data_IF_747460623670
#
_entry.id   IF_747460623670
#
_cell.length_a   1.000
_cell.length_b   1.000
_cell.length_c   1.000
_cell.angle_alpha   90.00
_cell.angle_beta   90.00
_cell.angle_gamma   90.00
#
_symmetry.space_group_name_H-M   'P 1'
#
loop_
_entity.id
_entity.type
_entity.pdbx_description
1 polymer ?
#
# COMPACT_ATOMS: atom_id res chain seq x y z
N UNK A 1 10.46 15.09 15.52
CA UNK A 1 11.17 13.52 15.09
C UNK A 1 10.68 12.99 16.70
N UNK A 2 10.66 12.08 16.64
CA UNK A 2 10.59 11.32 18.23
C UNK A 2 11.86 10.83 18.78
N UNK A 3 12.25 10.80 19.95
CA UNK A 3 13.08 10.76 20.56
C UNK A 3 13.26 9.32 20.32
N UNK A 4 14.60 9.18 19.96
CA UNK A 4 15.65 7.81 19.64
C UNK A 4 15.85 7.02 21.01
N UNK A 5 15.39 5.97 20.86
CA UNK A 5 15.70 5.44 22.24
C UNK A 5 16.91 3.84 21.86
N UNK A 6 17.98 3.86 22.50
CA UNK A 6 19.08 3.17 22.11
C UNK A 6 18.73 1.77 22.69
N UNK A 7 19.12 0.65 21.87
CA UNK A 7 18.94 -0.60 22.27
C UNK A 7 18.63 -1.69 21.05
N UNK A 8 18.18 -2.49 21.45
CA UNK A 8 17.60 -4.03 21.00
C UNK A 8 16.21 -4.00 21.10
N UNK A 9 15.34 -3.88 20.17
CA UNK A 9 13.88 -3.69 20.55
C UNK A 9 12.79 -4.53 19.69
N UNK A 10 12.29 -5.47 20.49
CA UNK A 10 11.41 -6.75 19.34
C UNK A 10 9.87 -6.32 19.57
N UNK A 11 9.08 -5.80 18.37
CA UNK A 11 7.42 -5.37 18.85
C UNK A 11 6.88 -6.93 19.18
N UNK A 12 6.25 -6.96 20.38
CA UNK A 12 5.22 -8.01 20.84
C UNK A 12 3.79 -7.55 20.01
N UNK A 13 3.19 -9.23 19.90
CA UNK A 13 2.18 -9.31 19.06
C UNK A 13 1.66 -10.53 19.38
N UNK A 14 0.38 -9.74 20.50
CA UNK A 14 -0.48 -11.26 21.64
C UNK A 14 -1.64 -11.46 20.46
N UNK A 15 -1.84 -10.98 19.42
CA UNK A 15 -2.88 -11.44 18.75
C UNK A 15 -2.63 -11.22 17.22
N UNK A 16 -2.99 -12.17 16.73
CA UNK A 16 -3.20 -12.48 14.53
C UNK A 16 -3.33 -11.33 14.55
N UNK A 17 -2.51 -11.14 12.97
CA UNK A 17 -2.13 -9.97 12.39
C UNK A 17 -1.85 -9.86 10.68
N UNK A 18 -2.08 -9.06 9.70
CA UNK A 18 -2.01 -9.13 8.34
C UNK A 18 -0.46 -8.40 8.38
N UNK A 19 0.14 -8.74 7.62
CA UNK A 19 1.26 -8.62 6.76
C UNK A 19 0.79 -8.24 5.29
N UNK A 20 0.33 -6.83 4.93
CA UNK A 20 -0.27 -7.19 3.56
C UNK A 20 1.41 -6.71 2.54
N UNK A 21 1.90 -6.74 1.48
CA UNK A 21 2.94 -6.07 0.49
C UNK A 21 2.25 -5.54 -0.64
N UNK A 22 2.33 -4.47 -1.11
CA UNK A 22 1.78 -3.61 -2.44
C UNK A 22 2.80 -3.28 -3.06
N UNK A 23 3.02 -3.71 -4.57
CA UNK A 23 3.86 -2.70 -4.98
C UNK A 23 3.77 -2.41 -6.46
N UNK A 24 4.31 -1.67 -7.16
CA UNK A 24 4.17 -1.28 -9.19
C UNK A 24 5.32 -1.60 -9.07
N UNK A 25 5.17 -2.05 -10.05
CA UNK A 25 6.22 -2.52 -11.53
C UNK A 25 6.18 -1.86 -12.42
N UNK A 26 7.48 -0.96 -12.61
CA UNK A 26 7.44 -0.14 -14.72
C UNK A 26 8.00 -0.96 -15.20
N UNK A 27 7.45 -1.41 -16.16
CA UNK A 27 8.23 -2.34 -17.28
C UNK A 27 8.18 -0.95 -18.76
N UNK A 28 7.76 -0.49 -19.13
CA UNK A 28 8.07 1.12 -19.82
C UNK A 28 8.93 1.99 -19.47
N UNK A 29 10.02 2.01 -19.05
CA UNK A 29 10.64 2.97 -18.32
C UNK A 29 10.02 4.79 -18.90
N UNK A 30 10.22 4.44 -20.05
CA UNK A 30 10.23 6.13 -20.90
C UNK A 30 8.21 6.37 -20.94
N UNK A 31 7.51 5.52 -20.20
CA UNK A 31 6.31 5.70 -20.38
C UNK A 31 6.23 6.82 -19.20
N UNK A 32 6.62 8.09 -18.95
CA UNK A 32 6.66 8.57 -17.51
C UNK A 32 4.94 9.03 -17.94
N UNK A 33 3.71 9.49 -18.59
CA UNK A 33 2.69 9.66 -18.44
C UNK A 33 1.45 8.43 -18.23
N UNK A 34 2.18 7.24 -18.22
CA UNK A 34 1.63 6.10 -17.72
C UNK A 34 1.74 5.56 -16.21
N UNK A 35 3.30 5.47 -16.13
CA UNK A 35 3.04 5.12 -14.84
C UNK A 35 3.33 6.41 -13.68
N UNK A 36 3.64 7.27 -14.07
CA UNK A 36 3.80 8.60 -12.73
C UNK A 36 2.31 8.83 -12.01
N UNK A 37 0.92 8.71 -12.97
CA UNK A 37 0.00 8.85 -11.93
C UNK A 37 -0.43 7.57 -11.39
N UNK A 38 -0.10 6.42 -11.66
CA UNK A 38 -0.06 4.87 -11.06
C UNK A 38 0.97 4.92 -9.62
N UNK A 39 2.08 5.70 -9.51
CA UNK A 39 2.43 5.39 -8.50
C UNK A 39 2.13 6.84 -7.60
N UNK A 40 1.56 7.63 -7.97
CA UNK A 40 1.09 8.75 -7.24
C UNK A 40 -0.40 8.69 -6.11
N UNK A 41 -1.25 7.54 -6.80
CA UNK A 41 -2.41 7.27 -6.37
C UNK A 41 -1.89 6.49 -4.73
N UNK A 42 -1.17 6.07 -4.33
CA UNK A 42 -0.58 5.35 -3.26
C UNK A 42 -0.64 6.32 -1.91
N UNK A 43 -0.53 7.53 -2.26
CA UNK A 43 -0.16 9.34 -0.83
C UNK A 43 -1.43 9.08 -0.76
N UNK A 44 -2.46 9.32 -1.58
CA UNK A 44 -3.99 9.71 -0.79
C UNK A 44 -4.19 8.56 -0.31
N UNK A 45 -4.48 7.45 -0.31
CA UNK A 45 -5.04 5.82 0.59
C UNK A 45 -4.15 6.08 1.85
N UNK A 46 -2.60 6.13 1.93
CA UNK A 46 -1.67 6.09 3.33
C UNK A 46 -2.48 7.71 3.73
N UNK A 47 -2.68 8.44 3.51
CA UNK A 47 -2.93 9.68 4.05
C UNK A 47 -4.06 9.91 4.91
N UNK A 48 -5.43 8.69 4.44
CA UNK A 48 -6.53 8.57 4.75
C UNK A 48 -6.16 7.70 5.61
N UNK A 49 -5.48 6.38 5.85
CA UNK A 49 -5.20 5.41 7.03
C UNK A 49 -4.60 5.78 8.03
N UNK A 50 -3.40 7.14 7.99
CA UNK A 50 -2.66 7.73 8.91
C UNK A 50 -3.81 8.26 9.51
N UNK A 51 -4.99 8.87 8.90
CA UNK A 51 -5.73 10.11 9.86
C UNK A 51 -6.75 9.34 10.31
N UNK A 52 -7.31 7.84 9.98
CA UNK A 52 -8.37 7.24 10.54
C UNK A 52 -7.77 5.94 10.94
N UNK A 53 -7.09 5.84 12.13
CA UNK A 53 -6.22 4.81 12.58
C UNK A 53 -7.74 3.28 12.90
N UNK A 54 -8.73 4.11 13.14
CA UNK A 54 -10.01 2.85 13.63
C UNK A 54 -9.75 1.99 12.01
N UNK A 55 -9.33 2.46 10.99
CA UNK A 55 -9.90 1.40 9.84
C UNK A 55 -8.51 0.42 9.98
N UNK A 56 -7.77 0.15 11.03
CA UNK A 56 -6.77 -1.15 11.29
C UNK A 56 -5.52 -1.03 10.96
N UNK A 57 -5.02 -0.12 10.14
CA UNK A 57 -3.91 0.15 9.47
C UNK A 57 -2.87 0.38 10.95
N UNK A 58 -1.92 -0.69 11.40
CA UNK A 58 -1.11 -0.83 12.51
C UNK A 58 0.31 0.39 11.82
N UNK A 59 0.55 -0.19 10.58
CA UNK A 59 2.12 0.93 10.30
C UNK A 59 1.94 0.58 8.47
N UNK A 60 3.04 1.19 8.11
CA UNK A 60 2.87 1.10 6.88
C UNK A 60 4.50 1.64 6.23
N UNK A 61 5.46 0.88 5.57
CA UNK A 61 7.02 1.07 5.44
C UNK A 61 6.87 1.24 3.51
N UNK A 62 7.84 1.94 2.80
CA UNK A 62 7.66 2.28 1.67
C UNK A 62 9.18 1.95 1.05
N UNK A 63 9.11 0.58 0.83
CA UNK A 63 10.30 0.73 -0.57
C UNK A 63 10.64 0.87 -1.68
N UNK A 64 11.89 0.96 -2.09
CA UNK A 64 12.11 1.70 -3.58
C UNK A 64 13.09 0.77 -3.85
N UNK A 65 12.80 0.03 -5.31
CA UNK A 65 13.78 -1.20 -5.85
C UNK A 65 14.16 -0.61 -7.23
N UNK A 66 14.72 -1.05 -7.87
CA UNK A 66 15.00 -1.27 -9.82
C UNK A 66 13.53 -1.42 -9.85
N UNK A 67 12.90 -0.12 -10.52
CA UNK A 67 11.52 -0.40 -11.60
C UNK A 67 10.60 -0.56 -10.65
N UNK A 68 10.72 0.03 -9.59
CA UNK A 68 9.34 -0.11 -8.48
C UNK A 68 9.48 0.53 -7.12
N UNK A 69 8.10 0.38 -6.58
CA UNK A 69 8.02 0.73 -5.24
C UNK A 69 7.16 -0.44 -4.66
N UNK A 70 7.77 -0.12 -3.55
CA UNK A 70 6.44 -1.42 -2.67
C UNK A 70 5.86 -0.60 -1.69
N UNK A 71 5.55 -1.34 -0.66
CA UNK A 71 4.50 -0.98 0.37
C UNK A 71 4.65 -1.84 1.62
N UNK A 72 5.06 -2.40 2.24
CA UNK A 72 4.46 -2.92 3.15
C UNK A 72 3.92 -2.60 4.31
N UNK A 73 2.51 -2.87 4.79
CA UNK A 73 1.40 -2.76 5.69
C UNK A 73 1.62 -3.82 6.48
N UNK A 74 1.57 -3.22 7.68
CA UNK A 74 0.69 -3.92 8.86
C UNK A 74 -0.94 -3.61 8.98
N UNK A 75 -1.52 -4.66 9.72
CA UNK A 75 -2.99 -4.61 9.84
C UNK A 75 -3.62 -5.25 10.90
N UNK A 76 -4.56 -4.82 11.46
CA UNK A 76 -5.45 -5.65 12.62
C UNK A 76 -5.83 -7.07 12.46
N UNK A 77 -6.71 -6.79 11.10
CA UNK A 77 -7.17 -8.13 10.51
C UNK A 77 -7.26 -8.24 9.51
N UNK A 78 -7.70 -9.14 8.64
CA UNK A 78 -7.70 -9.08 7.19
C UNK A 78 -9.13 -8.69 6.91
N UNK A 79 -10.05 -8.39 7.15
CA UNK A 79 -11.56 -7.80 7.67
C UNK A 79 -11.27 -6.27 7.57
N UNK A 80 -10.71 -5.76 8.26
CA UNK A 80 -9.99 -4.45 8.26
C UNK A 80 -9.79 -3.92 6.86
N UNK A 81 -8.18 -4.85 6.46
CA UNK A 81 -7.73 -4.86 5.30
C UNK A 81 -8.77 -4.85 4.07
N UNK A 82 -9.71 -6.04 4.78
CA UNK A 82 -10.48 -6.31 2.78
C UNK A 82 -11.79 -5.25 3.00
N UNK A 83 -12.04 -4.50 4.38
CA UNK A 83 -12.92 -3.40 4.38
C UNK A 83 -12.49 -1.64 3.59
N UNK A 84 -11.24 -1.79 4.37
CA UNK A 84 -11.14 -0.64 3.75
C UNK A 84 -10.90 -0.56 2.00
N UNK A 85 -10.15 -2.00 1.35
CA UNK A 85 -10.17 -2.33 -0.60
C UNK A 85 -11.49 -1.96 -0.67
N UNK A 86 -12.71 -2.51 -0.12
CA UNK A 86 -13.64 -2.76 -0.50
C UNK A 86 -14.79 -0.98 -0.40
N UNK A 87 -14.71 -0.30 0.61
CA UNK A 87 -15.19 0.69 0.83
C UNK A 87 -15.51 1.99 -0.24
N UNK A 88 -16.87 2.27 -0.42
CA UNK A 88 -17.33 3.33 -1.53
C UNK A 88 -16.58 5.23 -1.06
N UNK A 89 -16.74 4.92 0.06
CA UNK A 89 -16.11 5.73 0.88
C UNK A 89 -14.75 6.35 0.76
N UNK A 90 -13.41 5.04 0.52
CA UNK A 90 -12.57 4.86 0.55
C UNK A 90 -11.80 5.01 -0.30
N UNK A 91 -10.37 5.67 -0.61
CA UNK A 91 -10.22 6.25 -1.57
C UNK A 91 -9.74 5.14 -2.94
N UNK A 92 -9.47 4.01 -2.36
CA UNK A 92 -8.54 2.44 -2.53
C UNK A 92 -9.74 2.24 -3.87
N UNK A 93 -10.74 2.54 -4.25
CA UNK A 93 -12.02 2.14 -5.40
C UNK A 93 -11.34 2.76 -6.45
N UNK A 94 -11.93 4.20 -6.33
CA UNK A 94 -11.19 4.94 -7.19
C UNK A 94 -9.74 4.82 -7.95
N UNK A 95 -9.08 4.66 -6.92
CA UNK A 95 -7.65 4.40 -7.04
C UNK A 95 -7.66 3.41 -8.32
N UNK A 96 -8.34 2.26 -8.13
CA UNK A 96 -8.30 1.28 -8.90
C UNK A 96 -8.91 1.30 -10.13
N UNK A 97 -10.02 2.14 -9.92
CA UNK A 97 -10.91 2.45 -11.36
C UNK A 97 -9.92 3.72 -12.33
N UNK A 98 -9.49 4.17 -12.04
CA UNK A 98 -8.15 4.88 -12.38
C UNK A 98 -7.36 4.31 -12.99
N UNK A 99 -6.77 3.57 -12.69
CA UNK A 99 -5.53 2.42 -12.81
C UNK A 99 -6.32 1.82 -14.25
N UNK A 100 -7.37 0.99 -14.10
CA UNK A 100 -7.87 0.33 -14.94
C UNK A 100 -8.09 0.91 -16.06
N UNK A 101 -8.31 2.33 -16.13
CA UNK A 101 -8.68 2.65 -17.17
C UNK A 101 -7.43 3.85 -17.93
N UNK A 102 -6.26 3.63 -17.16
CA UNK A 102 -5.22 4.55 -17.68
C UNK A 102 -4.23 3.79 -18.27
N UNK A 103 -4.30 2.77 -17.76
CA UNK A 103 -2.99 1.20 -18.10
C UNK A 103 -4.02 0.41 -18.33
N UNK A 104 -4.56 -0.39 -17.67
CA UNK A 104 -5.47 -1.45 -17.89
C UNK A 104 -4.45 -3.01 -17.47
N UNK A 105 -4.50 -3.36 -19.09
CA UNK A 105 -3.73 -4.47 -19.77
C UNK A 105 -2.68 -4.42 -20.88
N UNK A 106 -2.16 -2.80 -20.93
CA UNK A 106 -1.14 -2.47 -21.70
C UNK A 106 0.05 -2.57 -21.57
N UNK A 107 0.61 -3.57 -20.58
CA UNK A 107 1.59 -3.78 -20.12
C UNK A 107 2.94 -3.01 -19.92
N UNK A 108 2.39 -1.74 -19.19
CA UNK A 108 3.36 -0.41 -19.07
C UNK A 108 3.70 -0.37 -17.36
N UNK A 109 2.79 -0.58 -17.00
CA UNK A 109 3.22 -1.34 -15.45
C UNK A 109 2.21 -2.17 -14.74
N UNK A 110 2.87 -3.02 -13.74
CA UNK A 110 2.18 -4.29 -13.46
C UNK A 110 1.94 -3.63 -11.85
N UNK A 111 1.10 -4.10 -11.01
CA UNK A 111 0.92 -3.99 -10.08
C UNK A 111 0.70 -5.20 -9.45
N UNK A 112 1.44 -5.45 -8.33
CA UNK A 112 1.33 -7.14 -7.46
C UNK A 112 1.27 -6.82 -6.15
N UNK A 113 0.71 -7.97 -5.35
CA UNK A 113 0.29 -8.19 -3.82
C UNK A 113 0.45 -9.15 -3.40
N UNK A 114 0.50 -9.26 -2.02
CA UNK A 114 0.94 -10.36 -1.39
C UNK A 114 0.29 -10.26 0.16
N UNK A 115 -0.72 -11.30 0.68
CA UNK A 115 -1.04 -10.63 2.09
C UNK A 115 -1.15 -11.93 2.68
N UNK A 116 -0.22 -12.16 3.68
CA UNK A 116 0.14 -12.96 4.87
C UNK A 116 -0.40 -13.04 6.26
N UNK A 117 -1.20 -14.01 6.23
CA UNK A 117 -1.84 -13.60 8.18
C UNK A 117 -0.66 -14.50 9.46
N UNK A 118 -0.44 -13.91 10.17
CA UNK A 118 0.67 -14.01 11.14
C UNK A 118 -0.02 -14.03 12.06
#
# INVERSE_FOLDING_TARGET
MAKVIPGRFTAQADEAFVVFIIGIRVNKFFAFRRWIPAAMEMGPMLRTLFKHPEKGMLGAQTFFYWRGIALVQYWRSFDDLEKFARDKGDPHLEAWRRFNKNIGSDGSVGIWHETFLV
#
